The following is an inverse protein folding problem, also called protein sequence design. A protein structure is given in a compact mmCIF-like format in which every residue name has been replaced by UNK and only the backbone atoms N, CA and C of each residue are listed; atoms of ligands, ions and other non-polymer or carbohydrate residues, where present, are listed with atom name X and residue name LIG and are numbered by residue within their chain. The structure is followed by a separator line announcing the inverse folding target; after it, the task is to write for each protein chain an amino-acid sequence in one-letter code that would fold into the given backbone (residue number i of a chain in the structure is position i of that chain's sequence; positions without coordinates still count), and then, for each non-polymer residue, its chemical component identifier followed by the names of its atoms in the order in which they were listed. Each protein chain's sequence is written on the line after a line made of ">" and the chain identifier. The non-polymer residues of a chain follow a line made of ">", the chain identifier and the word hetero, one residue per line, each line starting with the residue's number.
data_IF_084204011171
#
_entry.id   IF_084204011171
#
_cell.length_a   1.000
_cell.length_b   1.000
_cell.length_c   1.000
_cell.angle_alpha   90.00
_cell.angle_beta   90.00
_cell.angle_gamma   90.00
#
_symmetry.space_group_name_H-M   'P 1'
#
loop_
_entity.id
_entity.type
_entity.pdbx_description
1 polymer ?
#
# COMPACT_ATOMS: atom_id res chain seq x y z
N UNK A 1 -0.27 21.86 -19.24
CA UNK A 1 -0.91 20.73 -19.25
C UNK A 1 -2.57 20.90 -19.03
N UNK A 2 -3.61 20.63 -19.91
CA UNK A 2 -4.90 20.95 -19.52
C UNK A 2 -5.22 19.87 -17.92
N UNK A 3 -6.08 20.65 -17.57
CA UNK A 3 -6.27 20.01 -15.93
C UNK A 3 -6.95 18.73 -15.98
N UNK A 4 -7.97 18.76 -17.33
CA UNK A 4 -8.78 17.97 -17.20
C UNK A 4 -8.08 16.43 -17.51
N UNK A 5 -6.95 16.60 -18.35
CA UNK A 5 -6.07 15.66 -19.11
C UNK A 5 -4.91 15.00 -17.67
N UNK A 6 -4.36 15.65 -16.62
CA UNK A 6 -4.06 16.28 -15.81
C UNK A 6 -4.74 14.86 -14.76
N UNK A 7 -5.71 15.45 -14.53
CA UNK A 7 -7.21 14.94 -13.71
C UNK A 7 -6.96 13.21 -13.98
N UNK A 8 -7.42 12.87 -15.17
CA UNK A 8 -7.52 11.93 -15.75
C UNK A 8 -6.21 10.72 -16.12
N UNK A 9 -4.94 11.64 -16.46
CA UNK A 9 -3.65 10.77 -16.22
C UNK A 9 -3.25 10.12 -14.09
N UNK A 10 -3.50 11.08 -13.35
CA UNK A 10 -3.73 11.06 -12.47
C UNK A 10 -4.53 9.80 -11.51
N UNK A 11 -5.85 9.53 -12.29
CA UNK A 11 -7.19 8.71 -11.96
C UNK A 11 -6.35 7.39 -12.43
N UNK A 12 -5.93 7.48 -13.52
CA UNK A 12 -5.28 5.85 -14.09
C UNK A 12 -4.35 5.47 -13.32
N UNK A 13 -3.18 6.10 -13.07
CA UNK A 13 -2.35 5.90 -12.42
C UNK A 13 -2.87 5.21 -10.45
N UNK A 14 -4.23 5.63 -10.12
CA UNK A 14 -4.44 5.49 -9.04
C UNK A 14 -5.29 4.22 -8.95
N UNK A 15 -5.88 3.75 -10.42
CA UNK A 15 -7.03 2.84 -10.29
C UNK A 15 -5.71 1.76 -11.23
N UNK A 16 -4.75 1.82 -11.66
CA UNK A 16 -3.92 1.03 -11.97
C UNK A 16 -2.89 0.54 -10.91
N UNK A 17 -2.73 1.29 -10.30
CA UNK A 17 -1.90 1.18 -8.93
C UNK A 17 -2.97 0.05 -8.34
N UNK A 18 -4.17 -0.19 -8.28
CA UNK A 18 -5.19 -0.40 -7.35
C UNK A 18 -5.15 -1.98 -7.70
N UNK A 19 -5.31 -2.36 -9.44
CA UNK A 19 -5.35 -3.66 -9.73
C UNK A 19 -3.90 -4.48 -10.10
N UNK A 20 -2.78 -3.83 -10.02
CA UNK A 20 -1.92 -4.13 -9.89
C UNK A 20 -0.93 -4.85 -8.89
N UNK A 21 -1.84 -3.87 -7.46
CA UNK A 21 -1.08 -4.04 -6.68
C UNK A 21 -2.19 -5.59 -6.11
N UNK A 22 -3.41 -5.68 -5.94
CA UNK A 22 -3.98 -6.78 -6.13
C UNK A 22 -3.52 -8.33 -6.85
N UNK A 23 -3.64 -7.72 -7.95
CA UNK A 23 -3.05 -9.03 -8.83
C UNK A 23 -1.97 -9.26 -8.17
N UNK A 24 -0.83 -8.93 -7.65
CA UNK A 24 0.34 -9.18 -7.18
C UNK A 24 0.12 -10.34 -6.16
N UNK A 25 -0.94 -9.59 -5.20
CA UNK A 25 -1.35 -9.76 -4.11
C UNK A 25 -1.97 -11.23 -3.90
N UNK A 26 -3.27 -11.02 -4.71
CA UNK A 26 -4.15 -12.59 -4.68
C UNK A 26 -2.52 -13.50 -5.08
N UNK A 27 -1.60 -13.38 -6.39
CA UNK A 27 -0.82 -14.88 -6.20
C UNK A 27 0.50 -15.07 -5.67
N UNK A 28 0.49 -14.03 -4.14
CA UNK A 28 1.68 -14.67 -3.46
C UNK A 28 1.00 -15.72 -2.77
N UNK A 29 1.94 -16.55 -2.31
CA UNK A 29 2.20 -17.72 -1.58
C UNK A 29 1.21 -17.61 0.25
N UNK A 30 0.94 -18.00 0.43
CA UNK A 30 0.71 -18.28 2.15
C UNK A 30 2.10 -18.65 2.48
N UNK A 31 2.45 -17.68 3.17
CA UNK A 31 3.86 -17.76 4.60
C UNK A 31 3.45 -18.20 6.06
N UNK A 32 2.54 -18.87 6.15
CA UNK A 32 1.94 -19.09 7.53
C UNK A 32 2.59 -20.20 8.19
N UNK A 33 1.75 -20.78 9.31
CA UNK A 33 2.14 -21.54 10.23
C UNK A 33 2.35 -22.79 9.27
N UNK A 34 1.79 -23.34 8.27
CA UNK A 34 2.15 -24.27 7.35
C UNK A 34 4.09 -24.91 6.88
N UNK A 35 4.52 -23.38 7.09
CA UNK A 35 5.98 -23.61 7.39
C UNK A 35 6.80 -24.23 8.03
N UNK A 36 5.93 -24.04 9.68
CA UNK A 36 6.49 -24.30 10.97
C UNK A 36 6.28 -23.43 11.73
N UNK A 37 6.92 -23.38 13.20
CA UNK A 37 6.83 -22.77 14.09
C UNK A 37 7.34 -21.03 13.81
N UNK A 38 5.90 -20.57 13.65
CA UNK A 38 6.76 -18.68 13.04
C UNK A 38 7.64 -18.37 14.08
N UNK A 39 8.88 -17.64 13.60
CA UNK A 39 9.89 -17.55 13.76
C UNK A 39 11.08 -18.14 14.31
N UNK A 40 11.17 -19.70 14.47
CA UNK A 40 12.46 -20.77 14.40
C UNK A 40 13.03 -21.22 12.97
N UNK A 41 14.31 -21.38 13.48
CA UNK A 41 14.57 -21.33 12.12
C UNK A 41 14.34 -22.71 11.66
N UNK A 42 13.28 -23.67 11.66
CA UNK A 42 12.80 -24.32 10.61
C UNK A 42 11.65 -23.71 10.15
N UNK A 43 11.20 -22.42 10.76
CA UNK A 43 10.80 -21.94 9.66
C UNK A 43 11.32 -20.94 8.83
N UNK A 44 12.54 -20.39 9.03
CA UNK A 44 13.13 -19.87 7.60
C UNK A 44 13.90 -21.09 6.89
N UNK A 45 13.94 -22.13 7.58
CA UNK A 45 14.97 -22.92 6.06
C UNK A 45 13.21 -23.51 5.51
N UNK A 46 12.45 -23.73 5.66
CA UNK A 46 10.85 -23.63 4.84
C UNK A 46 10.56 -22.68 3.99
N UNK A 47 10.68 -21.39 4.69
CA UNK A 47 10.53 -19.95 4.21
C UNK A 47 11.53 -20.27 2.94
N UNK A 48 12.91 -20.10 3.46
CA UNK A 48 13.50 -20.09 1.89
C UNK A 48 13.21 -21.20 0.86
N UNK A 49 13.22 -22.44 0.85
CA UNK A 49 12.72 -23.12 -0.03
C UNK A 49 11.67 -22.77 -0.48
N UNK A 50 10.68 -22.32 -0.03
CA UNK A 50 9.36 -21.76 -0.76
C UNK A 50 9.46 -20.36 -1.55
N UNK A 51 10.42 -19.68 -0.86
CA UNK A 51 11.22 -18.83 -1.92
C UNK A 51 11.26 -19.11 -3.06
N UNK A 52 12.77 -19.87 -3.19
CA UNK A 52 13.17 -21.02 -4.08
C UNK A 52 12.54 -21.45 -5.43
N UNK A 53 11.81 -22.19 -4.18
CA UNK A 53 10.86 -22.96 -5.42
C UNK A 53 9.08 -22.20 -6.26
N UNK A 54 9.43 -20.99 -5.89
CA UNK A 54 8.13 -20.55 -6.54
C UNK A 54 8.34 -19.14 -7.51
N UNK A 55 7.81 -20.35 -8.59
CA UNK A 55 7.79 -19.38 -9.75
C UNK A 55 7.37 -18.54 -10.16
N UNK A 56 7.68 -17.61 -11.03
CA UNK A 56 6.80 -15.82 -10.65
C UNK A 56 7.52 -14.96 -9.77
N UNK A 57 7.82 -15.41 -7.88
CA UNK A 57 8.30 -14.68 -6.83
C UNK A 57 8.53 -13.20 -7.26
N UNK A 58 8.92 -13.23 -8.02
CA UNK A 58 9.72 -11.52 -8.44
C UNK A 58 8.80 -10.55 -8.65
N UNK A 59 8.15 -11.49 -10.51
CA UNK A 59 6.67 -10.65 -10.48
C UNK A 59 6.25 -10.07 -10.68
N UNK A 60 5.77 -11.22 -8.93
CA UNK A 60 4.24 -10.97 -7.92
C UNK A 60 5.07 -9.72 -6.70
N UNK A 61 5.95 -9.84 -7.02
CA UNK A 61 6.75 -8.44 -5.74
C UNK A 61 6.68 -7.86 -6.60
N UNK A 62 6.95 -7.36 -7.91
CA UNK A 62 6.96 -6.22 -8.95
C UNK A 62 5.62 -5.36 -9.18
N UNK A 63 4.28 -6.52 -8.82
CA UNK A 63 2.66 -6.21 -9.47
C UNK A 63 2.77 -5.55 -7.73
N UNK A 64 3.24 -5.88 -6.78
CA UNK A 64 2.97 -5.72 -4.97
C UNK A 64 3.70 -3.98 -5.16
N UNK A 65 4.67 -4.37 -5.72
CA UNK A 65 5.49 -3.01 -5.70
C UNK A 65 4.74 -1.71 -6.54
N UNK A 66 4.70 -1.76 -7.55
CA UNK A 66 4.22 -1.46 -8.39
C UNK A 66 2.85 -0.19 -7.95
N UNK A 67 2.05 -0.90 -6.90
CA UNK A 67 0.77 -0.04 -6.48
C UNK A 67 0.99 0.72 -5.63
N UNK A 68 1.83 1.18 -4.68
CA UNK A 68 2.15 2.39 -4.03
C UNK A 68 2.96 3.00 -4.26
N UNK A 69 3.49 3.13 -5.46
CA UNK A 69 4.30 4.09 -6.15
C UNK A 69 3.08 4.50 -7.27
N UNK A 70 2.53 3.92 -8.35
CA UNK A 70 1.53 4.51 -8.74
C UNK A 70 0.43 5.48 -8.03
N UNK A 71 -0.32 4.93 -6.67
CA UNK A 71 -1.04 5.21 -5.55
C UNK A 71 -0.23 7.31 -5.07
N UNK A 72 1.13 7.00 -4.88
CA UNK A 72 1.49 8.40 -4.45
C UNK A 72 1.85 9.65 -5.36
N UNK A 73 1.97 8.86 -6.93
CA UNK A 73 2.25 9.86 -7.96
C UNK A 73 0.84 10.20 -8.68
N UNK A 74 -0.69 9.20 -8.13
CA UNK A 74 -1.88 9.59 -8.59
C UNK A 74 -2.74 10.82 -7.54
N UNK A 75 -1.90 11.08 -6.46
CA UNK A 75 -2.22 11.24 -5.24
C UNK A 75 -1.94 12.80 -5.54
N UNK A 76 -0.90 13.09 -6.29
CA UNK A 76 -0.33 14.59 -6.26
C UNK A 76 -1.80 15.05 -7.19
N UNK A 77 -2.90 14.53 -8.02
CA UNK A 77 -3.96 15.12 -8.75
C UNK A 77 -5.40 15.22 -7.54
N UNK A 78 -5.15 14.72 -6.65
CA UNK A 78 -6.08 14.85 -5.62
C UNK A 78 -5.44 15.60 -4.18
N UNK A 79 -4.48 15.62 -4.30
CA UNK A 79 -4.46 16.94 -3.61
C UNK A 79 -4.29 18.45 -4.12
N UNK A 80 -4.11 18.55 -5.84
CA UNK A 80 -4.40 19.74 -6.15
C UNK A 80 -5.50 19.65 -5.99
N UNK A 81 -6.35 18.77 -6.47
CA UNK A 81 -8.52 19.25 -6.57
C UNK A 81 -8.26 19.63 -5.07
N UNK A 82 -8.36 19.19 -4.17
CA UNK A 82 -8.72 19.67 -2.76
C UNK A 82 -8.20 20.63 -2.31
N UNK A 83 -6.85 21.35 -2.97
CA UNK A 83 -5.69 22.71 -2.81
C UNK A 83 -6.83 23.69 -3.01
N UNK A 84 -7.39 24.24 -3.55
CA UNK A 84 -7.59 25.26 -4.73
C UNK A 84 -8.32 26.46 -3.66
N UNK A 85 -8.52 26.60 -2.77
CA UNK A 85 -8.33 27.81 -1.82
C UNK A 85 -8.13 28.37 -0.61
N UNK A 86 -7.08 27.28 0.19
CA UNK A 86 -6.01 27.25 0.91
C UNK A 86 -4.92 26.16 1.08
N UNK A 87 -3.49 26.48 1.27
CA UNK A 87 -2.48 25.89 1.68
C UNK A 87 -2.94 24.73 3.00
N UNK A 88 -3.67 23.97 2.22
CA UNK A 88 -4.17 22.75 3.80
C UNK A 88 -2.87 21.90 4.58
N UNK A 89 -2.17 22.08 5.34
CA UNK A 89 -1.53 21.25 5.92
C UNK A 89 -1.56 19.91 5.54
N UNK A 90 -2.75 19.42 5.85
CA UNK A 90 -3.43 18.21 5.08
C UNK A 90 -3.34 17.28 4.18
N UNK A 91 -2.94 18.59 2.79
CA UNK A 91 -2.74 17.97 1.74
C UNK A 91 -1.29 17.55 1.43
N UNK A 92 -0.44 18.62 1.95
CA UNK A 92 1.48 18.32 2.27
C UNK A 92 1.44 17.09 2.82
N UNK A 93 0.78 16.69 4.00
CA UNK A 93 0.94 15.71 4.84
C UNK A 93 0.82 14.37 4.07
N UNK A 94 -0.42 14.23 3.28
CA UNK A 94 -1.00 13.52 2.54
C UNK A 94 0.33 12.80 1.69
N UNK A 95 1.07 14.10 1.01
CA UNK A 95 1.49 13.57 -0.02
C UNK A 95 3.20 13.04 0.63
N UNK A 96 3.34 14.02 1.53
CA UNK A 96 4.33 13.70 2.33
C UNK A 96 4.33 11.92 2.75
N UNK A 97 3.66 11.68 3.31
CA UNK A 97 3.42 9.87 4.18
C UNK A 97 2.94 9.28 2.62
N UNK A 98 2.48 9.41 1.92
CA UNK A 98 2.34 8.45 0.74
C UNK A 98 3.35 8.43 0.21
N UNK A 99 4.21 9.19 0.16
CA UNK A 99 5.59 9.17 -0.66
C UNK A 99 6.46 8.59 0.08
N UNK A 100 6.44 8.37 1.41
CA UNK A 100 7.08 8.19 2.36
C UNK A 100 6.62 6.65 2.61
N UNK A 101 5.30 6.30 2.53
CA UNK A 101 5.22 5.33 2.59
C UNK A 101 5.46 3.77 1.11
N UNK A 102 5.46 4.66 0.13
CA UNK A 102 6.12 3.80 -1.07
C UNK A 102 7.16 4.22 -1.08
N UNK A 103 8.06 4.91 -0.53
CA UNK A 103 9.64 4.57 -0.63
C UNK A 103 10.10 3.75 0.30
N UNK A 104 9.23 3.54 1.29
CA UNK A 104 9.34 2.36 2.48
C UNK A 104 8.99 0.90 1.50
N UNK A 105 7.82 0.45 1.15
CA UNK A 105 7.37 -0.22 0.35
C UNK A 105 8.23 -0.94 -1.04
N UNK A 106 9.17 0.41 -1.42
CA UNK A 106 9.91 -0.16 -2.60
C UNK A 106 11.13 -0.90 -1.74
N UNK A 107 11.76 -0.03 -0.52
CA UNK A 107 12.70 -1.05 0.31
C UNK A 107 12.36 -2.49 0.86
N UNK A 108 11.27 -2.55 0.94
CA UNK A 108 10.53 -4.05 1.17
C UNK A 108 10.32 -4.97 0.33
N UNK A 109 10.02 -4.58 -0.77
CA UNK A 109 9.81 -5.24 -1.83
C UNK A 109 11.05 -5.66 -2.76
N UNK A 110 11.83 -4.70 -3.24
CA UNK A 110 13.48 -4.91 -3.20
C UNK A 110 14.03 -6.33 -2.75
N UNK A 111 14.07 -6.43 -0.86
CA UNK A 111 14.50 -7.08 -0.13
C UNK A 111 13.91 -8.30 -0.32
N UNK A 112 12.82 -8.22 -0.17
CA UNK A 112 11.74 -9.56 -0.56
C UNK A 112 11.27 -10.19 -1.46
N UNK A 113 11.01 -9.46 -2.96
CA UNK A 113 11.05 -9.31 -3.98
C UNK A 113 12.34 -10.26 -5.01
N UNK A 114 13.42 -9.28 -4.25
CA UNK A 114 14.47 -9.31 -5.63
C UNK A 114 15.90 -9.89 -4.58
N UNK A 115 15.97 -9.75 -3.00
CA UNK A 115 17.42 -10.27 -2.43
C UNK A 115 16.85 -11.62 -2.25
N UNK A 116 15.50 -11.57 -1.66
CA UNK A 116 15.07 -12.69 -0.35
C UNK A 116 15.46 -13.79 -1.20
N UNK A 117 15.07 -14.28 -2.82
CA UNK A 117 15.61 -15.37 -3.99
C UNK A 117 17.01 -15.80 -3.43
N UNK A 118 17.94 -14.65 -3.85
CA UNK A 118 19.27 -14.83 -3.61
C UNK A 118 19.70 -15.01 -2.50
N UNK A 119 19.31 -14.74 -1.52
CA UNK A 119 19.40 -15.38 -0.22
C UNK A 119 18.71 -16.80 -0.16
N UNK A 120 17.90 -17.01 -0.23
CA UNK A 120 17.07 -18.66 -0.36
C UNK A 120 18.08 -19.83 -1.12
N UNK A 121 18.11 -19.43 -2.05
CA UNK A 121 19.09 -20.34 -3.14
C UNK A 121 20.59 -19.97 -2.54
N UNK A 122 21.10 -19.35 -1.88
CA UNK A 122 22.53 -19.40 -1.36
C UNK A 122 22.33 -20.33 -0.11
N UNK A 123 21.00 -20.31 0.86
CA UNK A 123 20.58 -20.90 1.84
C UNK A 123 21.05 -22.33 1.44
N UNK A 124 20.13 -23.11 0.28
CA UNK A 124 20.25 -23.99 -0.07
C UNK A 124 21.13 -24.66 0.09
N UNK A 125 22.34 -24.12 -1.31
CA UNK A 125 23.48 -24.12 -1.80
C UNK A 125 24.24 -24.78 -0.91
N UNK A 126 24.36 -23.97 0.39
CA UNK A 126 24.95 -24.18 1.39
C UNK A 126 24.80 -25.09 2.27
N UNK A 127 23.09 -25.97 2.25
CA UNK A 127 23.49 -27.21 3.19
C UNK A 127 22.48 -26.50 4.21
N UNK A 128 22.23 -25.49 4.57
CA UNK A 128 20.86 -25.10 5.06
C UNK A 128 21.62 -24.37 6.48
N UNK A 129 22.99 -23.69 6.47
CA UNK A 129 24.06 -23.62 7.63
C UNK A 129 23.09 -22.57 8.75
N UNK A 130 23.20 -22.47 9.59
CA UNK A 130 22.73 -21.41 10.58
C UNK A 130 23.08 -19.97 10.55
N UNK A 131 23.91 -20.13 10.15
CA UNK A 131 24.45 -18.57 9.76
C UNK A 131 23.95 -17.99 8.40
N UNK A 132 23.68 -18.94 7.43
CA UNK A 132 22.80 -18.04 6.43
C UNK A 132 21.47 -18.33 6.59
N UNK A 133 20.94 -19.35 7.14
CA UNK A 133 19.39 -18.86 8.11
C UNK A 133 18.89 -17.87 8.67
N UNK A 134 20.22 -17.32 9.43
CA UNK A 134 20.09 -16.58 10.28
C UNK A 134 20.18 -14.78 9.58
N UNK A 135 20.87 -14.99 8.59
CA UNK A 135 21.30 -13.88 7.67
C UNK A 135 19.74 -13.68 7.05
N UNK A 136 18.95 -14.52 6.52
CA UNK A 136 17.75 -14.75 5.80
C UNK A 136 16.44 -14.11 6.81
N UNK A 137 16.37 -14.87 8.01
CA UNK A 137 15.76 -14.25 9.20
C UNK A 137 16.05 -12.67 9.51
N UNK A 138 16.95 -12.52 9.38
CA UNK A 138 17.24 -10.67 9.76
C UNK A 138 16.60 -10.09 8.32
N UNK A 139 17.22 -10.49 7.53
CA UNK A 139 16.39 -9.82 6.47
C UNK A 139 14.71 -10.23 6.15
N UNK A 140 14.31 -10.72 6.51
CA UNK A 140 12.46 -10.95 6.73
C UNK A 140 11.75 -10.43 7.74
N UNK A 141 12.91 -9.95 9.09
CA UNK A 141 12.14 -9.25 10.33
C UNK A 141 12.30 -7.35 9.66
N UNK A 142 13.43 -7.50 8.86
CA UNK A 142 13.47 -5.62 8.50
C UNK A 142 12.22 -5.63 7.25
N UNK A 143 11.86 -6.90 6.24
CA UNK A 143 10.85 -6.54 5.61
C UNK A 143 9.97 -6.33 6.34
N UNK A 144 9.55 -7.35 7.26
CA UNK A 144 8.26 -6.98 7.86
C UNK A 144 7.73 -5.88 9.07
N UNK A 145 9.10 -5.18 9.30
CA UNK A 145 8.89 -4.02 10.00
C UNK A 145 8.60 -2.53 9.08
N UNK A 146 9.32 -3.04 8.27
CA UNK A 146 9.18 -1.41 7.10
C UNK A 146 7.87 -1.43 6.41
N UNK A 147 7.15 -3.29 6.14
CA UNK A 147 6.01 -3.38 5.67
C UNK A 147 5.11 -2.64 6.24
N UNK A 148 5.48 -3.00 8.09
CA UNK A 148 4.02 -2.08 8.31
C UNK A 148 4.12 -0.58 8.33
N UNK A 149 5.39 -0.18 8.71
CA UNK A 149 5.40 1.40 8.74
C UNK A 149 5.44 1.94 7.55
N UNK A 150 5.19 0.93 6.16
CA UNK A 150 4.60 1.85 5.33
C UNK A 150 3.22 1.75 4.94
N UNK A 151 2.49 0.79 5.86
CA UNK A 151 1.16 0.80 6.02
C UNK A 151 0.51 1.87 6.57
N UNK A 152 1.72 2.34 8.00
CA UNK A 152 0.91 3.25 9.04
C UNK A 152 0.97 4.72 7.78
N UNK A 153 2.21 4.64 7.05
CA UNK A 153 2.66 5.64 6.47
C UNK A 153 1.05 5.92 5.36
N UNK A 154 0.86 4.95 4.50
CA UNK A 154 0.00 5.32 3.56
C UNK A 154 -1.85 5.35 4.23
N UNK A 155 -1.79 4.96 5.77
CA UNK A 155 -2.81 5.41 6.21
C UNK A 155 -3.40 6.62 6.93
N UNK A 156 -2.30 7.37 7.11
CA UNK A 156 -1.82 8.39 7.15
C UNK A 156 -2.16 9.48 6.35
N UNK A 157 -1.77 8.94 5.11
CA UNK A 157 -1.67 9.68 3.74
C UNK A 157 -3.37 9.62 3.55
N UNK A 158 -4.15 8.16 3.58
CA UNK A 158 -5.58 8.32 3.31
C UNK A 158 -6.02 9.33 3.94
N UNK A 159 -6.15 9.31 5.65
CA UNK A 159 -6.72 9.95 6.43
C UNK A 159 -6.65 11.62 5.72
N UNK A 160 -5.40 12.00 5.72
CA UNK A 160 -4.98 13.36 5.67
C UNK A 160 -5.91 13.85 4.25
N UNK A 161 -5.78 12.98 2.99
CA UNK A 161 -6.32 13.66 1.85
C UNK A 161 -7.94 13.46 1.95
N UNK A 162 -8.41 12.89 3.19
CA UNK A 162 -9.94 12.79 3.57
C UNK A 162 -10.09 14.18 4.30
N UNK A 163 -8.97 14.15 5.06
CA UNK A 163 -9.22 15.32 6.17
C UNK A 163 -9.42 16.94 5.07
N UNK A 164 -8.49 17.04 3.72
CA UNK A 164 -8.60 17.84 3.26
C UNK A 164 -9.57 17.73 2.34
N UNK A 165 -10.42 16.89 1.68
CA UNK A 165 -11.59 16.74 1.47
C UNK A 165 -12.85 17.18 1.82
N UNK A 166 -12.79 17.47 3.54
CA UNK A 166 -13.67 17.45 3.98
C UNK A 166 -13.54 19.36 4.32
N UNK A 167 -12.08 19.88 4.52
CA UNK A 167 -12.16 21.59 4.11
C UNK A 167 -12.44 21.77 2.61
N UNK A 168 -13.26 20.91 1.50
CA UNK A 168 -12.70 21.80 0.00
C UNK A 168 -14.61 21.76 0.04
N UNK A 169 -14.80 23.20 0.14
CA UNK A 169 -16.29 23.29 0.03
C UNK A 169 -17.13 22.72 -0.07
N UNK A 170 -18.77 23.49 -1.08
CA UNK A 170 -19.69 22.42 -1.23
C UNK A 170 -19.38 21.38 -2.02
N UNK A 171 -18.83 20.52 -1.82
CA UNK A 171 -18.29 19.17 -2.58
C UNK A 171 -19.64 18.30 -2.79
N UNK A 172 -19.51 17.30 -3.39
CA UNK A 172 -20.69 16.14 -3.83
C UNK A 172 -20.69 15.13 -3.13
N UNK A 173 -21.89 14.83 -3.15
CA UNK A 173 -22.37 13.85 -2.27
C UNK A 173 -21.46 13.02 -1.87
N UNK A 174 -20.95 11.93 -2.81
CA UNK A 174 -19.83 11.03 -2.87
C UNK A 174 -18.95 11.42 -1.79
N UNK A 175 -18.34 12.72 -2.42
CA UNK A 175 -16.67 12.94 -1.42
C UNK A 175 -17.32 12.81 0.21
N UNK A 176 -18.30 13.49 0.43
CA UNK A 176 -18.88 13.86 2.40
C UNK A 176 -19.13 12.19 2.56
N UNK A 177 -20.16 11.40 1.58
CA UNK A 177 -20.39 10.21 2.44
C UNK A 177 -19.79 9.11 2.26
N UNK A 178 -18.99 9.03 0.88
CA UNK A 178 -17.57 8.00 1.01
C UNK A 178 -16.53 8.21 1.20
N UNK A 179 -16.16 8.88 0.70
CA UNK A 179 -14.06 8.98 0.26
C UNK A 179 -13.91 9.63 2.09
N UNK A 180 -14.66 10.89 2.95
CA UNK A 180 -14.25 10.97 3.86
C UNK A 180 -14.39 10.42 4.77
N UNK A 181 -15.65 9.72 5.17
CA UNK A 181 -15.46 8.80 6.25
C UNK A 181 -14.90 7.04 5.75
N UNK A 182 -15.37 6.33 5.02
CA UNK A 182 -14.24 5.63 4.15
C UNK A 182 -12.34 5.55 4.24
N UNK A 183 -12.04 6.92 4.39
CA UNK A 183 -10.63 7.46 4.35
C UNK A 183 -10.18 7.31 5.47
N UNK A 184 -10.63 7.31 6.67
CA UNK A 184 -10.91 7.36 7.89
C UNK A 184 -10.90 6.76 8.92
N UNK A 185 -12.06 5.30 8.11
CA UNK A 185 -11.86 4.03 8.74
C UNK A 185 -10.18 3.21 8.08
N UNK A 186 -10.61 3.46 6.50
CA UNK A 186 -9.52 2.58 5.93
C UNK A 186 -8.22 3.12 6.48
N UNK A 187 -7.59 4.77 6.21
CA UNK A 187 -6.49 5.03 7.02
C UNK A 187 -6.02 4.70 8.36
N UNK A 188 -6.86 4.78 9.58
CA UNK A 188 -6.63 3.87 10.71
C UNK A 188 -6.46 2.85 10.80
N UNK A 189 -7.35 2.04 10.22
CA UNK A 189 -7.35 0.40 10.10
C UNK A 189 -5.48 0.27 10.45
N UNK A 190 -4.40 0.89 9.65
CA UNK A 190 -3.39 -0.21 9.76
C UNK A 190 -2.91 0.30 11.45
N UNK A 191 -3.23 0.93 12.05
CA UNK A 191 -3.01 1.54 13.16
C UNK A 191 -3.39 0.32 14.76
N UNK A 192 -5.00 0.26 14.15
CA UNK A 192 -5.58 -0.40 15.12
C UNK A 192 -4.90 -2.04 14.84
N UNK A 193 -4.94 -2.20 13.53
CA UNK A 193 -3.99 -3.77 13.44
C UNK A 193 -3.21 -3.60 13.89
N UNK A 194 -1.58 -2.57 13.80
CA UNK A 194 -0.75 -2.55 14.57
C UNK A 194 -0.95 -2.77 16.41
N UNK A 195 -1.99 -2.17 17.23
CA UNK A 195 -2.07 -2.07 18.40
C UNK A 195 -2.54 -3.71 18.49
N UNK A 196 -3.70 -4.41 18.24
CA UNK A 196 -4.29 -5.41 18.41
C UNK A 196 -3.73 -6.65 17.98
N UNK A 197 -2.09 -6.76 17.43
CA UNK A 197 -1.11 -7.76 16.67
C UNK A 197 -1.44 -8.91 15.97
N UNK A 198 -2.25 -8.27 14.98
CA UNK A 198 -2.59 -9.32 13.85
C UNK A 198 -1.47 -9.27 12.59
N UNK A 199 -0.55 -8.08 13.02
CA UNK A 199 0.54 -8.05 12.23
C UNK A 199 2.08 -8.86 12.81
N UNK A 200 1.53 -9.39 13.47
CA UNK A 200 2.36 -10.57 14.16
C UNK A 200 2.61 -12.12 13.80
N UNK A 201 3.76 -12.03 13.13
CA UNK A 201 4.98 -11.60 13.29
C UNK A 201 5.00 -10.41 12.00
N UNK A 202 4.07 -10.43 10.74
CA UNK A 202 4.42 -9.15 10.30
C UNK A 202 2.98 -9.24 9.35
N UNK A 203 2.83 -8.12 8.52
CA UNK A 203 1.55 -7.89 7.95
C UNK A 203 1.68 -8.88 6.67
N UNK A 204 2.26 -9.56 5.95
CA UNK A 204 2.02 -10.97 4.83
C UNK A 204 1.55 -12.32 5.74
N UNK A 205 1.69 -12.67 7.34
CA UNK A 205 1.34 -13.46 7.74
C UNK A 205 -0.22 -13.46 8.32
N UNK A 206 -0.70 -12.42 7.83
CA UNK A 206 -2.24 -11.70 8.44
C UNK A 206 -3.19 -11.86 7.66
N UNK A 207 -4.43 -13.23 8.36
CA UNK A 207 -5.79 -12.82 7.45
C UNK A 207 -6.23 -11.76 6.90
N UNK A 208 -5.58 -10.32 7.93
CA UNK A 208 -6.24 -8.90 8.09
C UNK A 208 -5.70 -8.04 6.63
N UNK A 209 -4.34 -8.97 6.69
CA UNK A 209 -3.82 -8.04 5.26
C UNK A 209 -4.51 -8.05 3.87
N UNK A 210 -5.15 -9.28 3.29
CA UNK A 210 -5.76 -8.97 2.32
C UNK A 210 -7.17 -8.28 2.37
N UNK A 211 -8.02 -8.22 3.48
CA UNK A 211 -9.10 -7.03 3.39
C UNK A 211 -8.21 -5.60 3.69
N UNK A 212 -7.24 -5.80 4.65
CA UNK A 212 -6.51 -4.41 4.37
C UNK A 212 -6.55 -3.82 2.66
N UNK A 213 -5.47 -4.78 1.80
CA UNK A 213 -5.18 -4.46 0.51
C UNK A 213 -6.41 -3.69 -0.41
N UNK A 214 -7.66 -5.05 -0.21
CA UNK A 214 -8.39 -4.37 -0.91
C UNK A 214 -9.49 -3.60 -0.36
N UNK A 215 -9.17 -3.21 0.67
CA UNK A 215 -10.02 -1.70 1.15
C UNK A 215 -9.05 -0.67 0.92
N UNK A 216 -7.87 -0.68 0.97
CA UNK A 216 -6.93 0.52 0.73
C UNK A 216 -7.18 0.85 -0.78
N UNK A 217 -7.29 -0.27 -1.92
CA UNK A 217 -7.54 -0.28 -3.35
C UNK A 217 -8.57 0.14 -3.50
N UNK A 218 -9.72 -0.70 -2.97
CA UNK A 218 -11.23 0.34 -3.33
C UNK A 218 -11.03 1.49 -2.81
N UNK A 219 -10.44 1.80 -1.58
CA UNK A 219 -10.12 3.54 -1.72
C UNK A 219 -9.76 4.80 -2.66
N UNK A 220 -8.75 4.11 -3.42
CA UNK A 220 -8.06 4.65 -3.95
C UNK A 220 -8.83 4.73 -5.39
N UNK A 221 -9.56 3.34 -6.14
CA UNK A 221 -10.47 3.57 -7.57
C UNK A 221 -11.59 4.73 -6.94
N UNK A 222 -12.28 4.74 -5.77
CA UNK A 222 -13.11 5.94 -5.67
C UNK A 222 -12.97 7.27 -5.34
N UNK A 223 -11.77 6.94 -4.99
CA UNK A 223 -10.60 8.65 -5.10
C UNK A 223 -10.84 9.07 -6.84
N UNK A 224 -10.17 8.05 -7.61
CA UNK A 224 -9.73 7.97 -8.74
C UNK A 224 -11.50 8.90 -9.66
N UNK A 225 -12.66 8.00 -9.63
CA UNK A 225 -13.90 8.58 -10.16
C UNK A 225 -14.31 10.40 -8.95
N UNK A 226 -13.80 10.20 -8.21
CA UNK A 226 -13.99 11.63 -7.34
C UNK A 226 -13.11 12.51 -8.56
N UNK A 227 -11.56 12.49 -8.84
CA UNK A 227 -10.67 13.58 -9.42
C UNK A 227 -11.03 13.23 -11.11
N UNK A 228 -11.73 12.57 -11.63
CA UNK A 228 -12.42 12.72 -13.13
C UNK A 228 -13.77 13.80 -13.08
N UNK A 229 -14.20 13.41 -11.95
CA UNK A 229 -16.01 14.01 -11.89
C UNK A 229 -15.80 15.59 -11.90
N UNK A 230 -16.44 16.00 -13.48
CA UNK A 230 -16.29 17.65 -13.22
C UNK A 230 -16.64 18.23 -11.85
N UNK A 231 -16.39 19.41 -11.75
CA UNK A 231 -17.23 19.77 -10.51
C UNK A 231 -18.46 20.54 -11.60
N UNK A 232 -20.07 20.07 -11.20
CA UNK A 232 -21.08 20.31 -11.75
C UNK A 232 -21.10 22.10 -10.94
N UNK A 233 -20.94 22.47 -12.26
CA UNK A 233 -21.15 24.14 -12.22
C UNK A 233 -22.37 24.31 -11.15
N UNK A 234 -22.35 25.24 -10.39
CA UNK A 234 -23.46 26.27 -10.00
C UNK A 234 -24.26 26.89 -10.89
N UNK A 235 -25.06 26.08 -11.87
CA UNK A 235 -25.67 26.97 -12.71
C UNK A 235 -27.09 26.66 -12.11
N UNK A 236 -27.75 28.09 -11.40
CA UNK A 236 -28.46 27.74 -10.99
C UNK A 236 -29.21 28.81 -9.88
N UNK A 237 -27.73 30.30 -10.23
CA UNK A 237 -28.51 31.41 -9.13
C UNK A 237 -27.80 32.24 -9.84
N UNK A 238 -28.53 32.37 -11.11
CA UNK A 238 -28.38 33.73 -11.39
C UNK A 238 -29.53 33.98 -12.76
N UNK A 239 -30.93 34.12 -11.83
CA UNK A 239 -32.48 34.52 -13.29
C UNK A 239 -33.00 35.30 -12.11
#
# INVERSE_FOLDING_TARGET
>A
MNKNLFAAACALLLTTGAVVFLWGGAQHPSTGSSLGPVGSPEYFRAFARHVADHVGWREIHSGILAGPILWALGTVGLADRFSLERQSNWSMLALLSLSMGAATWAVVFVLDGFVAPLQAEAILAAGSSIDAVHAFRSNQEIVIRLGLVSWLLIGVGIASISAAARTAGEQARLIRFVLVPGGFLVGLWPLVAWIMGPFRPGPFTSGTWAATAILTSAWFVVASVVLVRKRSTQAGGAA
#
